data_IF_944639451371
#
_entry.id   IF_944639451371
#
_cell.length_a   1.000
_cell.length_b   1.000
_cell.length_c   1.000
_cell.angle_alpha   90.00
_cell.angle_beta   90.00
_cell.angle_gamma   90.00
#
_symmetry.space_group_name_H-M   'P 1'
#
loop_
_entity.id
_entity.type
_entity.pdbx_description
1 polymer ?
#
# COMPACT_ATOMS: atom_id res chain seq x y z
N UNK A 1 76.47 16.02 1.96
CA UNK A 1 75.69 14.97 1.06
C UNK A 1 74.71 14.00 2.05
N UNK A 2 74.85 13.01 3.33
CA UNK A 2 74.62 12.29 3.96
C UNK A 2 73.36 13.03 4.88
N UNK A 3 73.35 14.32 4.57
CA UNK A 3 72.15 15.17 5.36
C UNK A 3 71.05 15.32 4.84
N UNK A 4 71.53 15.23 3.53
CA UNK A 4 70.08 15.72 2.60
C UNK A 4 69.24 14.47 2.15
N UNK A 5 70.17 13.29 2.26
CA UNK A 5 69.32 12.34 2.13
C UNK A 5 68.66 11.69 2.83
N UNK A 6 68.46 11.77 4.44
CA UNK A 6 68.09 12.18 5.61
C UNK A 6 66.44 12.70 5.55
N UNK A 7 66.82 13.61 5.09
CA UNK A 7 65.44 14.96 5.09
C UNK A 7 64.72 14.20 4.26
N UNK A 8 65.47 13.71 2.77
CA UNK A 8 64.30 13.42 1.91
C UNK A 8 63.56 11.87 1.80
N UNK A 9 64.32 11.12 2.81
CA UNK A 9 63.81 10.02 3.38
C UNK A 9 62.45 10.56 4.59
N UNK A 10 62.80 11.17 5.28
CA UNK A 10 61.97 11.50 6.32
C UNK A 10 60.63 12.35 5.09
N UNK A 11 60.84 13.20 4.42
CA UNK A 11 59.44 13.85 4.04
C UNK A 11 58.92 12.48 3.28
N UNK A 12 59.42 11.78 2.56
CA UNK A 12 58.86 10.94 1.60
C UNK A 12 57.67 9.87 2.76
N UNK A 13 58.52 10.01 4.02
CA UNK A 13 57.61 8.52 5.21
C UNK A 13 56.40 9.69 5.18
N UNK A 14 56.84 10.88 5.64
CA UNK A 14 55.69 11.91 6.14
C UNK A 14 54.48 12.12 5.06
N UNK A 15 55.04 12.49 3.71
CA UNK A 15 54.15 12.44 2.84
C UNK A 15 53.29 11.15 2.53
N UNK A 16 53.89 9.69 2.45
CA UNK A 16 53.48 7.87 2.72
C UNK A 16 52.18 8.03 3.54
N UNK A 17 52.47 8.64 4.85
CA UNK A 17 51.46 8.60 6.13
C UNK A 17 50.56 9.50 5.92
N UNK A 18 50.91 10.45 5.29
CA UNK A 18 49.65 11.73 5.05
C UNK A 18 48.81 11.07 4.27
N UNK A 19 49.12 10.36 2.63
CA UNK A 19 48.07 9.73 1.95
C UNK A 19 47.55 8.88 2.67
N UNK A 20 48.42 7.94 3.09
CA UNK A 20 47.57 6.65 3.79
C UNK A 20 46.13 6.91 4.91
N UNK A 21 46.51 8.34 5.72
CA UNK A 21 45.50 8.78 6.73
C UNK A 21 44.15 9.31 5.83
N UNK A 22 44.80 10.32 4.63
CA UNK A 22 43.82 10.55 3.85
C UNK A 22 42.83 9.61 3.01
N UNK A 23 43.34 8.82 2.97
CA UNK A 23 42.55 7.42 2.47
C UNK A 23 41.77 7.09 3.24
N UNK A 24 42.18 6.67 4.30
CA UNK A 24 41.14 6.11 5.39
C UNK A 24 40.00 6.60 5.89
N UNK A 25 40.43 8.32 6.07
CA UNK A 25 39.56 9.27 6.25
C UNK A 25 38.12 8.89 5.33
N UNK A 26 38.82 8.95 3.46
CA UNK A 26 37.85 8.94 2.84
C UNK A 26 37.34 7.83 2.86
N UNK A 27 37.63 6.65 2.94
CA UNK A 27 37.36 5.08 2.96
C UNK A 27 35.85 4.97 3.85
N UNK A 28 36.37 5.67 4.91
CA UNK A 28 35.16 6.06 6.34
C UNK A 28 34.52 7.01 5.95
N UNK A 29 34.72 7.94 5.54
CA UNK A 29 33.37 8.98 4.97
C UNK A 29 32.72 8.18 4.16
N UNK A 30 32.78 7.75 3.30
CA UNK A 30 31.85 6.77 1.82
C UNK A 30 31.75 5.51 3.06
N UNK A 31 32.20 5.20 3.55
CA UNK A 31 31.40 4.05 4.23
C UNK A 31 29.78 4.61 5.25
N UNK A 32 30.48 5.88 5.66
CA UNK A 32 29.15 6.79 6.55
C UNK A 32 28.30 6.75 5.87
N UNK A 33 28.53 7.67 4.30
CA UNK A 33 27.54 7.88 3.52
C UNK A 33 26.65 6.48 2.84
N UNK A 34 27.87 5.65 2.37
CA UNK A 34 26.72 4.43 2.19
C UNK A 34 26.00 4.08 2.81
N UNK A 35 26.26 4.29 4.55
CA UNK A 35 25.14 3.45 5.78
C UNK A 35 24.18 4.52 5.80
N UNK A 36 24.24 5.94 5.72
CA UNK A 36 23.23 6.45 5.84
C UNK A 36 22.40 6.61 4.82
N UNK A 37 22.84 6.88 3.40
CA UNK A 37 22.05 6.39 2.29
C UNK A 37 21.58 5.03 2.11
N UNK A 38 21.65 4.21 3.18
CA UNK A 38 21.09 2.83 3.02
C UNK A 38 19.88 2.34 4.04
N UNK A 39 20.21 3.41 5.36
CA UNK A 39 19.14 3.90 6.14
C UNK A 39 18.00 4.66 5.80
N UNK A 40 18.66 5.81 4.70
CA UNK A 40 17.38 6.40 4.36
C UNK A 40 16.62 5.61 3.39
N UNK A 41 16.72 4.63 2.80
CA UNK A 41 16.60 3.90 1.98
C UNK A 41 15.46 2.81 2.24
N UNK A 42 15.76 2.31 3.41
CA UNK A 42 15.00 1.55 4.09
C UNK A 42 14.35 2.03 5.02
N UNK A 43 14.21 3.24 5.52
CA UNK A 43 13.63 4.13 5.92
C UNK A 43 12.03 4.49 4.98
N UNK A 44 12.41 4.84 3.52
CA UNK A 44 11.68 4.74 2.85
C UNK A 44 10.45 3.96 2.90
N UNK A 45 11.70 2.59 2.48
CA UNK A 45 10.67 1.43 2.16
C UNK A 45 9.54 1.17 2.90
N UNK A 46 10.07 1.08 4.56
CA UNK A 46 8.67 1.12 5.36
C UNK A 46 7.68 1.85 5.40
N UNK A 47 8.32 2.92 5.00
CA UNK A 47 6.83 4.04 5.28
C UNK A 47 6.58 4.07 4.08
N UNK A 48 6.74 3.46 3.14
CA UNK A 48 6.24 3.38 1.62
C UNK A 48 5.02 2.17 2.03
N UNK A 49 5.75 0.78 2.90
CA UNK A 49 4.42 -0.51 3.07
C UNK A 49 3.57 0.09 4.02
N UNK A 50 3.97 0.88 4.92
CA UNK A 50 3.33 1.57 5.87
C UNK A 50 1.79 2.68 5.26
N UNK A 51 2.34 3.18 4.68
CA UNK A 51 1.34 3.83 3.70
C UNK A 51 0.51 3.09 2.89
N UNK A 52 0.71 1.94 1.86
CA UNK A 52 0.25 1.15 1.27
C UNK A 52 -1.12 0.21 2.26
N UNK A 53 -0.27 0.02 3.40
CA UNK A 53 -1.05 -0.82 4.31
C UNK A 53 -2.41 -0.11 4.68
N UNK A 54 -2.03 1.01 4.96
CA UNK A 54 -2.97 2.09 5.65
C UNK A 54 -3.96 2.40 4.32
N UNK A 55 -3.90 2.60 3.56
CA UNK A 55 -4.55 2.61 2.54
C UNK A 55 -5.71 1.59 2.15
N UNK A 56 -4.86 0.43 1.95
CA UNK A 56 -5.57 -0.93 2.14
C UNK A 56 -7.01 -0.93 2.81
N UNK A 57 -6.15 -0.75 4.34
CA UNK A 57 -7.15 -0.79 5.35
C UNK A 57 -7.99 0.28 5.32
N UNK A 58 -8.10 1.57 5.29
CA UNK A 58 -9.17 2.32 5.01
C UNK A 58 -10.15 1.95 3.61
N UNK A 59 -9.59 1.58 2.76
CA UNK A 59 -10.73 0.85 1.76
C UNK A 59 -11.33 -0.29 2.01
N UNK A 60 -10.98 -1.62 3.04
CA UNK A 60 -11.71 -2.44 3.81
C UNK A 60 -12.35 -1.84 4.70
N UNK A 61 -11.89 -1.07 5.54
CA UNK A 61 -13.10 -0.13 6.50
C UNK A 61 -14.25 0.64 5.56
N UNK A 62 -14.14 1.48 4.27
CA UNK A 62 -15.28 2.01 3.08
C UNK A 62 -15.98 1.12 3.49
N UNK A 63 -15.68 -0.30 2.73
CA UNK A 63 -16.66 -1.45 2.01
C UNK A 63 -17.42 -1.62 3.25
N UNK A 64 -16.74 -1.81 4.40
CA UNK A 64 -17.27 -2.53 5.73
C UNK A 64 -18.73 -1.42 6.44
N UNK A 65 -18.29 0.15 5.86
CA UNK A 65 -19.25 0.79 6.17
C UNK A 65 -20.59 0.88 4.73
N UNK A 66 -20.17 0.93 3.95
CA UNK A 66 -21.29 0.55 2.80
C UNK A 66 -22.23 -0.97 3.10
N UNK A 67 -21.55 -1.74 3.92
CA UNK A 67 -22.30 -2.64 4.42
C UNK A 67 -23.18 -2.60 5.36
N UNK A 68 -22.75 -2.02 6.50
CA UNK A 68 -23.26 -1.56 7.72
C UNK A 68 -24.26 -0.81 7.21
N UNK A 69 -24.31 0.49 6.28
CA UNK A 69 -25.42 1.35 6.08
C UNK A 69 -26.14 0.55 5.06
N UNK A 70 -26.01 -0.95 4.17
CA UNK A 70 -27.64 -1.43 3.79
C UNK A 70 -27.87 -2.16 4.37
N UNK A 71 -27.48 -2.53 5.83
CA UNK A 71 -27.92 -3.59 6.81
C UNK A 71 -29.30 -2.69 7.57
N UNK A 72 -28.46 -1.28 7.75
CA UNK A 72 -29.20 -0.05 8.47
C UNK A 72 -30.66 0.24 7.41
N UNK A 73 -30.32 0.36 6.13
CA UNK A 73 -31.33 0.61 4.94
C UNK A 73 -32.35 -0.58 5.36
N UNK A 74 -32.29 -1.83 5.29
CA UNK A 74 -33.02 -2.86 5.53
C UNK A 74 -33.61 -3.16 6.53
N UNK A 75 -32.96 -2.52 7.76
CA UNK A 75 -33.78 -2.53 9.10
C UNK A 75 -34.87 -1.69 9.13
N UNK A 76 -34.89 -0.35 8.65
CA UNK A 76 -35.53 0.57 8.26
C UNK A 76 -36.96 0.16 6.96
N UNK A 77 -36.70 -0.74 6.25
CA UNK A 77 -37.48 -0.72 5.00
C UNK A 77 -38.75 -2.25 5.61
N UNK A 78 -37.81 -2.84 6.73
CA UNK A 78 -38.50 -3.82 7.34
C UNK A 78 -39.46 -3.22 8.48
N UNK A 79 -38.94 -2.46 9.28
CA UNK A 79 -39.43 -1.56 10.03
C UNK A 79 -41.06 -0.41 9.10
N UNK A 80 -40.85 -0.33 8.54
CA UNK A 80 -42.00 0.29 7.65
C UNK A 80 -43.24 -0.90 7.72
N UNK A 81 -43.08 -2.21 7.53
CA UNK A 81 -44.56 -3.00 7.85
C UNK A 81 -44.70 -4.02 7.22
N UNK A 82 -45.07 -2.89 5.93
CA UNK A 82 -45.79 -3.94 4.59
C UNK A 82 -44.97 -4.50 3.89
N UNK A 83 -44.90 -5.54 4.64
CA UNK A 83 -43.61 -6.65 3.91
C UNK A 83 -44.63 -8.02 3.28
N UNK A 84 -44.39 -7.54 1.56
CA UNK A 84 -45.54 -8.77 0.58
C UNK A 84 -43.74 -9.76 -0.29
N UNK A 85 -44.18 -10.24 -1.30
CA UNK A 85 -43.22 -11.26 -1.75
C UNK A 85 -42.14 -10.64 -2.55
N UNK A 86 -42.46 -9.39 -2.90
CA UNK A 86 -41.50 -8.83 -3.85
C UNK A 86 -40.49 -7.88 -2.63
N UNK A 87 -40.89 -7.44 -1.45
CA UNK A 87 -39.96 -6.60 -0.94
C UNK A 87 -39.00 -8.24 -0.13
N UNK A 88 -39.49 -9.01 0.50
CA UNK A 88 -38.75 -10.14 1.06
C UNK A 88 -38.03 -10.81 -0.44
N UNK A 89 -38.19 -10.56 -1.50
CA UNK A 89 -37.09 -10.98 -2.05
C UNK A 89 -35.94 -10.44 -2.37
N UNK A 90 -36.70 -8.95 -2.09
CA UNK A 90 -35.47 -7.69 -2.09
C UNK A 90 -34.86 -7.72 -1.00
N UNK A 91 -35.28 -7.43 0.06
CA UNK A 91 -34.23 -7.93 1.84
C UNK A 91 -33.41 -9.10 1.28
N UNK A 92 -33.43 -10.29 0.98
CA UNK A 92 -33.02 -11.48 0.77
C UNK A 92 -31.58 -10.77 -0.14
N UNK A 93 -32.13 -10.26 -1.43
CA UNK A 93 -31.09 -9.95 -2.55
C UNK A 93 -30.26 -8.71 -1.39
N UNK A 94 -30.68 -7.71 -0.96
CA UNK A 94 -29.84 -6.64 -0.37
C UNK A 94 -29.50 -7.37 1.30
N UNK A 95 -29.60 -8.50 1.78
CA UNK A 95 -28.77 -8.75 2.81
C UNK A 95 -27.25 -9.27 2.08
N UNK A 96 -27.72 -10.23 1.35
CA UNK A 96 -26.63 -10.89 0.25
C UNK A 96 -25.55 -9.90 -0.12
N UNK A 97 -26.39 -8.53 -0.84
CA UNK A 97 -25.47 -7.36 -1.40
C UNK A 97 -24.25 -6.85 -0.21
N UNK A 98 -24.86 -6.45 0.97
CA UNK A 98 -24.88 -6.41 1.95
C UNK A 98 -23.54 -7.40 2.41
N UNK A 99 -23.31 -8.78 2.23
CA UNK A 99 -22.53 -9.73 3.02
C UNK A 99 -21.48 -9.67 1.78
N UNK A 100 -21.50 -9.31 0.77
CA UNK A 100 -20.93 -9.27 -0.40
C UNK A 100 -19.89 -7.88 -0.33
N UNK A 101 -20.38 -6.43 0.07
CA UNK A 101 -19.72 -5.70 0.64
C UNK A 101 -18.64 -5.43 2.02
N UNK A 102 -18.90 -6.06 2.68
CA UNK A 102 -18.32 -6.67 4.03
C UNK A 102 -17.08 -7.62 3.94
N UNK A 103 -15.69 -6.54 4.14
CA UNK A 103 -14.68 -7.88 4.07
C UNK A 103 -14.43 -9.07 5.21
N UNK A 104 -15.50 -8.96 6.12
CA UNK A 104 -15.31 -10.01 7.24
C UNK A 104 -15.58 -11.57 6.47
N UNK A 105 -16.88 -10.70 5.90
CA UNK A 105 -18.25 -11.93 5.25
C UNK A 105 -17.42 -12.36 3.83
N UNK A 106 -17.27 -11.09 3.36
CA UNK A 106 -16.51 -11.42 2.00
C UNK A 106 -17.50 -12.55 0.92
N UNK A 107 -18.51 -12.42 1.11
CA UNK A 107 -19.50 -13.25 -0.22
C UNK A 107 -19.30 -12.93 -1.37
N UNK A 108 -18.97 -14.30 -2.08
CA UNK A 108 -19.18 -14.27 -3.19
C UNK A 108 -20.26 -14.23 -4.21
N UNK A 109 -20.53 -13.35 -5.03
CA UNK A 109 -21.35 -12.94 -5.49
C UNK A 109 -21.60 -13.27 -7.12
N UNK A 110 -22.46 -14.58 -6.99
CA UNK A 110 -22.80 -14.84 -8.73
C UNK A 110 -22.60 -14.41 -9.94
N UNK A 111 -22.86 -12.78 -10.14
CA UNK A 111 -22.68 -11.99 -11.19
C UNK A 111 -21.86 -10.89 -11.14
N UNK A 112 -21.52 -10.22 -9.91
CA UNK A 112 -20.58 -9.33 -9.02
C UNK A 112 -19.18 -10.22 -9.55
N UNK A 113 -18.92 -11.28 -8.88
CA UNK A 113 -17.68 -11.86 -8.50
C UNK A 113 -17.19 -12.21 -7.09
N UNK A 114 -15.76 -11.69 -7.10
CA UNK A 114 -15.46 -11.18 -5.75
C UNK A 114 -15.32 -9.79 -5.66
N UNK A 115 -14.95 -9.49 -4.69
CA UNK A 115 -14.91 -7.47 -4.92
C UNK A 115 -13.87 -7.58 -3.91
N UNK A 116 -12.46 -6.91 -4.37
CA UNK A 116 -11.06 -7.15 -3.83
C UNK A 116 -11.08 -5.78 -3.31
N UNK A 117 -11.45 -5.80 -1.56
CA UNK A 117 -12.25 -4.55 -0.53
C UNK A 117 -10.84 -4.44 -0.22
N UNK A 118 -9.56 -4.04 -0.54
CA UNK A 118 -8.44 -3.35 -0.33
C UNK A 118 -8.21 -2.73 -1.48
N UNK A 119 -8.56 -2.82 -2.77
CA UNK A 119 -8.64 -1.53 -3.35
C UNK A 119 -9.08 -0.03 -3.73
N UNK A 120 -8.98 0.84 -4.19
CA UNK A 120 -9.06 1.84 -4.20
C UNK A 120 -10.95 2.09 -4.62
N UNK A 121 -11.91 2.88 -3.97
CA UNK A 121 -12.73 3.13 -4.82
C UNK A 121 -13.17 3.26 -6.26
N UNK A 122 -12.41 3.85 -6.93
CA UNK A 122 -12.35 4.32 -8.30
C UNK A 122 -12.32 2.53 -8.62
N UNK A 123 -11.32 1.68 -8.46
CA UNK A 123 -11.31 0.64 -9.24
C UNK A 123 -12.02 0.04 -8.59
N UNK A 124 -12.79 -0.38 -7.81
CA UNK A 124 -14.10 -1.11 -7.58
C UNK A 124 -15.46 -0.47 -8.02
N UNK A 125 -15.20 0.48 -9.04
CA UNK A 125 -16.67 1.31 -9.29
C UNK A 125 -17.38 0.07 -10.21
N UNK A 126 -18.58 0.05 -9.25
CA UNK A 126 -19.06 -0.55 -10.07
C UNK A 126 -19.60 -0.64 -11.89
N UNK A 127 -19.52 0.56 -12.03
CA UNK A 127 -20.08 1.76 -12.99
C UNK A 127 -18.66 1.23 -14.38
N UNK A 128 -17.93 0.91 -13.57
CA UNK A 128 -16.53 0.05 -14.54
C UNK A 128 -16.84 -1.18 -15.35
N UNK A 129 -17.20 -1.86 -14.22
CA UNK A 129 -17.90 -3.32 -14.51
C UNK A 129 -19.02 -3.54 -15.41
N UNK A 130 -19.79 -2.32 -15.01
CA UNK A 130 -21.01 -2.20 -16.18
C UNK A 130 -20.30 -1.46 -17.50
N UNK A 131 -19.36 -0.82 -17.93
CA UNK A 131 -18.74 -0.48 -18.85
C UNK A 131 -18.12 -1.86 -19.99
N UNK A 132 -17.22 -2.34 -19.14
CA UNK A 132 -16.48 -4.01 -19.10
C UNK A 132 -17.76 -4.62 -20.20
N UNK A 133 -18.88 -4.90 -19.56
CA UNK A 133 -20.12 -5.73 -19.94
C UNK A 133 -20.82 -5.03 -21.06
N UNK A 134 -20.74 -3.78 -21.41
CA UNK A 134 -20.96 -3.18 -22.51
C UNK A 134 -19.74 -2.85 -23.49
N UNK A 135 -18.40 -3.55 -23.21
CA UNK A 135 -17.49 -3.50 -24.41
C UNK A 135 -17.57 -5.37 -24.57
N UNK A 136 -18.02 -5.75 -24.26
CA UNK A 136 -18.29 -7.40 -24.51
C UNK A 136 -19.41 -7.75 -25.23
N UNK A 137 -20.46 -6.77 -25.32
CA UNK A 137 -21.38 -6.44 -26.83
C UNK A 137 -21.45 -5.97 -27.68
N UNK A 138 -20.51 -5.83 -27.90
CA UNK A 138 -20.06 -4.86 -29.26
C UNK A 138 -19.43 -5.44 -30.37
N UNK A 139 -20.96 -6.67 -30.72
CA UNK A 139 -19.62 -7.06 -32.05
C UNK A 139 -20.95 -7.61 -32.65
#
# INVERSE_FOLDING_TARGET
>A
MEERLGDILINLYEKSEQLRVDREKFEEEQRKREEEARQKKELLERKEKEIKRTIELTNQAEDYNIACQIRQYISAVVQEGNIDLEKEEWVEWAKKKADWYDPIIALYDEYLGKREHSKSKEEKNLNKLSSDISFGWSW
#
